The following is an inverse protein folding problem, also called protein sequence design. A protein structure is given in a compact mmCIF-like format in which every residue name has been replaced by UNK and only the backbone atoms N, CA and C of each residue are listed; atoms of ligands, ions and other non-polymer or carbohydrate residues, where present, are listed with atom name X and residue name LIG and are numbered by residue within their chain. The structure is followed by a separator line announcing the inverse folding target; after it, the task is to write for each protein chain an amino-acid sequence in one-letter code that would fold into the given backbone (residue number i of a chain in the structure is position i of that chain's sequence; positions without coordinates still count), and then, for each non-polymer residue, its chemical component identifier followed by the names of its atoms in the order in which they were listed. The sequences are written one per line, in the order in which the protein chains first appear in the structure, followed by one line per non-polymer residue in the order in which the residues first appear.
data_IF_539092829662
#
_entry.id   IF_539092829662
#
_cell.length_a   1.000
_cell.length_b   1.000
_cell.length_c   1.000
_cell.angle_alpha   90.00
_cell.angle_beta   90.00
_cell.angle_gamma   90.00
#
_symmetry.space_group_name_H-M   'P 1'
#
loop_
_entity.id
_entity.type
_entity.pdbx_description
1 polymer ?
#
# COMPACT_ATOMS: atom_id res chain seq x y z
N UNK A 1 32.13 -0.60 11.61
CA UNK A 1 30.56 -0.42 11.99
C UNK A 1 30.08 0.04 10.13
N UNK A 2 29.24 -0.59 9.65
CA UNK A 2 28.84 -0.91 8.73
C UNK A 2 27.42 0.15 8.86
N UNK A 3 26.87 0.72 7.95
CA UNK A 3 26.02 1.76 8.37
C UNK A 3 24.54 1.27 8.67
N UNK A 4 24.44 -0.17 8.08
CA UNK A 4 23.25 -0.94 8.90
C UNK A 4 23.76 -1.48 10.11
N UNK A 5 24.47 -1.87 10.60
CA UNK A 5 25.11 -1.71 12.18
C UNK A 5 24.52 -0.55 13.12
N UNK A 6 25.15 0.05 12.27
CA UNK A 6 25.00 1.55 13.27
C UNK A 6 23.55 2.21 13.18
N UNK A 7 22.73 1.89 12.31
CA UNK A 7 21.08 1.92 12.01
C UNK A 7 20.75 1.31 13.37
N UNK A 8 20.78 -0.15 13.35
CA UNK A 8 20.28 -1.19 14.26
C UNK A 8 20.84 -0.97 15.02
N UNK A 9 21.91 -0.35 15.59
CA UNK A 9 22.26 -0.17 16.86
C UNK A 9 21.44 1.32 17.45
N UNK A 10 21.27 1.87 16.80
CA UNK A 10 20.50 3.33 17.23
C UNK A 10 18.93 2.39 17.65
N UNK A 11 18.44 2.13 16.49
CA UNK A 11 16.99 1.65 16.76
C UNK A 11 16.89 0.83 18.00
N UNK A 12 17.78 -0.05 18.53
CA UNK A 12 17.52 -0.93 19.71
C UNK A 12 17.82 0.18 20.76
N UNK A 13 18.44 1.54 20.99
CA UNK A 13 18.34 2.73 22.08
C UNK A 13 17.07 3.23 21.87
N UNK A 14 16.32 2.82 21.51
CA UNK A 14 15.20 3.72 21.08
C UNK A 14 14.03 2.40 21.27
N UNK A 15 14.22 1.20 21.55
CA UNK A 15 13.16 0.49 21.51
C UNK A 15 12.20 0.07 20.26
N UNK A 16 13.05 0.37 19.30
CA UNK A 16 12.38 0.09 17.69
C UNK A 16 12.82 -1.14 17.51
N UNK A 17 11.83 -2.17 17.34
CA UNK A 17 12.07 -3.51 16.83
C UNK A 17 12.66 -3.32 15.07
N UNK A 18 13.16 -4.03 14.39
CA UNK A 18 13.42 -3.84 13.41
C UNK A 18 13.59 -5.65 13.06
N UNK A 19 12.68 -6.05 11.56
CA UNK A 19 12.65 -7.27 11.42
C UNK A 19 14.07 -7.49 10.11
N UNK A 20 13.82 -6.56 9.43
CA UNK A 20 14.97 -6.81 8.02
C UNK A 20 15.19 -5.33 8.27
N UNK A 21 16.39 -5.59 7.13
CA UNK A 21 16.88 -4.08 6.59
C UNK A 21 17.92 -4.62 5.72
N UNK A 22 18.25 -4.07 4.13
CA UNK A 22 18.68 -4.20 3.22
C UNK A 22 18.83 -2.90 2.68
N UNK A 23 20.48 -2.79 2.39
CA UNK A 23 20.83 -1.78 1.88
C UNK A 23 21.33 -1.98 0.64
N UNK A 24 20.86 -1.64 -0.81
CA UNK A 24 21.08 -1.60 -1.86
C UNK A 24 21.95 -0.62 -2.45
N UNK A 25 23.02 -0.56 -3.10
CA UNK A 25 23.37 0.48 -3.75
C UNK A 25 24.18 0.02 -5.73
N UNK A 26 23.63 0.67 -6.68
CA UNK A 26 23.59 0.18 -8.21
C UNK A 26 23.03 -1.28 -8.26
N UNK A 27 22.23 -1.69 -7.90
CA UNK A 27 21.41 -3.23 -7.95
C UNK A 27 22.58 -4.10 -7.26
N UNK A 28 23.53 -3.90 -6.65
CA UNK A 28 24.09 -3.92 -5.88
C UNK A 28 23.65 -4.49 -4.03
N UNK A 29 23.41 -5.71 -3.52
CA UNK A 29 22.88 -5.71 -2.03
C UNK A 29 24.41 -5.78 -1.33
N UNK A 30 24.27 -4.70 -0.79
CA UNK A 30 25.71 -4.00 -0.03
C UNK A 30 25.66 -5.05 1.39
N UNK A 31 24.51 -4.39 2.09
CA UNK A 31 24.58 -5.22 3.46
C UNK A 31 22.91 -5.60 3.72
N UNK A 32 22.80 -6.63 4.94
CA UNK A 32 21.86 -6.99 5.28
C UNK A 32 21.66 -7.11 6.56
N UNK A 33 20.63 -7.30 7.29
CA UNK A 33 20.16 -7.34 8.77
C UNK A 33 18.79 -8.24 8.84
N UNK A 34 19.01 -9.20 9.25
CA UNK A 34 17.74 -10.27 9.64
C UNK A 34 17.82 -10.36 11.05
N UNK A 35 16.50 -10.51 11.71
CA UNK A 35 16.04 -10.53 13.17
C UNK A 35 15.28 -11.95 13.30
N UNK A 36 14.76 -12.33 12.22
CA UNK A 36 14.27 -13.70 12.33
C UNK A 36 14.58 -14.16 11.18
N UNK A 37 15.23 -15.43 11.87
CA UNK A 37 16.05 -16.91 10.79
C UNK A 37 15.65 -17.05 9.89
N UNK A 38 14.36 -17.11 9.67
CA UNK A 38 13.38 -17.81 8.81
C UNK A 38 12.43 -17.04 8.13
N UNK A 39 12.08 -17.42 6.71
CA UNK A 39 10.93 -16.61 5.95
C UNK A 39 9.69 -16.57 7.04
N UNK A 40 9.33 -15.68 7.35
CA UNK A 40 8.40 -15.10 7.94
C UNK A 40 7.75 -14.42 6.97
N UNK A 41 6.09 -14.58 7.51
CA UNK A 41 5.21 -13.63 6.21
C UNK A 41 5.08 -12.19 7.54
N UNK A 42 5.28 -11.46 7.19
CA UNK A 42 4.94 -10.28 7.63
C UNK A 42 4.26 -9.44 7.31
N UNK A 43 3.17 -8.53 8.27
CA UNK A 43 2.15 -7.68 7.68
C UNK A 43 2.57 -6.23 6.75
N UNK A 44 2.64 -6.53 5.97
CA UNK A 44 2.92 -5.60 4.73
C UNK A 44 2.63 -3.99 5.36
N UNK A 45 1.36 -4.02 5.51
CA UNK A 45 0.48 -2.76 5.61
C UNK A 45 0.31 -2.28 4.07
N UNK A 46 0.26 -0.69 4.55
CA UNK A 46 0.59 0.07 3.54
C UNK A 46 1.58 0.09 2.02
N UNK A 47 2.51 -0.57 2.26
CA UNK A 47 3.54 -1.31 1.13
C UNK A 47 2.98 -1.99 1.04
N UNK A 48 1.69 -2.68 0.31
CA UNK A 48 1.16 -3.25 -0.05
C UNK A 48 0.28 -2.65 -1.36
N UNK A 49 0.56 -1.19 -1.20
CA UNK A 49 -0.22 -0.67 -2.02
C UNK A 49 0.91 -0.41 -3.16
N UNK A 50 2.07 -0.15 -2.79
CA UNK A 50 3.08 -0.55 -4.40
C UNK A 50 2.75 -1.44 -4.88
N UNK A 51 2.63 -2.82 -4.24
CA UNK A 51 2.57 -4.13 -4.79
C UNK A 51 1.57 -3.77 -6.14
N UNK A 52 0.00 -3.37 -5.57
CA UNK A 52 -1.51 -3.32 -6.16
C UNK A 52 -1.18 -2.10 -7.18
N UNK A 53 -0.42 -1.07 -6.96
CA UNK A 53 -0.18 -0.03 -8.10
C UNK A 53 0.33 -0.40 -9.59
N UNK A 54 1.45 -2.16 -9.13
CA UNK A 54 2.08 -2.49 -10.05
C UNK A 54 1.63 -3.42 -10.75
N UNK A 55 0.62 -3.94 -9.76
CA UNK A 55 -0.56 -4.94 -10.84
C UNK A 55 -1.54 -4.65 -11.40
N UNK A 56 -1.62 -3.10 -11.03
CA UNK A 56 -2.66 -2.11 -11.99
C UNK A 56 -1.91 -1.25 -13.39
N UNK A 57 -0.78 -1.10 -13.46
CA UNK A 57 -0.34 -1.02 -13.74
C UNK A 57 0.50 -1.86 -15.32
N UNK A 58 0.75 -3.16 -14.60
CA UNK A 58 0.41 -4.67 -15.94
C UNK A 58 -0.76 -4.45 -16.35
N UNK A 59 -1.95 -4.62 -15.49
CA UNK A 59 -3.16 -4.61 -16.41
C UNK A 59 -3.47 -3.69 -17.17
N UNK A 60 -3.08 -2.41 -17.03
CA UNK A 60 -3.08 -1.28 -18.15
C UNK A 60 -2.54 -1.59 -19.64
N UNK A 61 -1.02 -2.10 -19.22
CA UNK A 61 -0.37 -2.29 -20.14
C UNK A 61 -0.90 -3.31 -21.39
N UNK A 62 -1.52 -4.30 -20.71
CA UNK A 62 -2.16 -5.52 -21.73
C UNK A 62 -3.71 -4.78 -21.78
N UNK A 63 -4.01 -3.65 -21.63
CA UNK A 63 -5.37 -2.94 -22.14
C UNK A 63 -6.19 -3.72 -21.60
N UNK A 64 -6.47 -4.45 -20.56
CA UNK A 64 -7.37 -4.58 -19.73
C UNK A 64 -8.33 -3.67 -18.93
N UNK A 65 -7.64 -2.39 -18.86
CA UNK A 65 -7.99 -1.16 -18.15
C UNK A 65 -7.36 0.33 -18.36
N UNK A 66 -7.88 1.14 -18.63
CA UNK A 66 -6.93 2.47 -18.81
C UNK A 66 -7.26 3.31 -17.10
N UNK A 67 -6.11 4.11 -16.69
CA UNK A 67 -6.18 4.83 -15.99
C UNK A 67 -7.19 6.34 -15.65
N UNK A 68 -7.82 6.63 -16.85
CA UNK A 68 -9.02 7.20 -17.03
C UNK A 68 -10.18 6.62 -16.88
N UNK A 69 -10.45 5.41 -16.80
CA UNK A 69 -11.70 4.29 -16.67
C UNK A 69 -12.34 4.73 -15.87
N UNK A 70 -13.98 5.27 -15.38
CA UNK A 70 -13.93 5.39 -13.97
C UNK A 70 -14.27 4.38 -13.66
N UNK A 71 -14.14 4.13 -12.35
CA UNK A 71 -14.38 3.35 -11.37
C UNK A 71 -15.61 2.20 -11.11
N UNK A 72 -17.09 2.89 -11.70
CA UNK A 72 -17.88 2.22 -11.83
C UNK A 72 -17.89 1.36 -13.11
N UNK A 73 -17.04 1.59 -13.79
CA UNK A 73 -16.86 0.92 -15.01
C UNK A 73 -17.03 -1.01 -14.69
N UNK A 74 -16.36 -1.14 -13.32
CA UNK A 74 -15.90 -2.77 -12.57
C UNK A 74 -16.85 -2.79 -11.87
N UNK A 75 -18.08 -1.87 -11.68
CA UNK A 75 -18.91 -2.51 -10.34
C UNK A 75 -20.47 -2.18 -11.33
N UNK A 76 -20.85 -2.95 -11.96
CA UNK A 76 -21.71 -2.63 -12.85
C UNK A 76 -23.42 -2.84 -11.70
N UNK A 77 -22.94 -3.72 -11.00
CA UNK A 77 -24.08 -3.74 -10.17
C UNK A 77 -24.58 -2.23 -9.33
N UNK A 78 -24.05 -1.28 -8.96
CA UNK A 78 -24.48 -0.12 -8.25
C UNK A 78 -25.19 0.62 -9.43
N UNK A 79 -26.27 1.68 -8.89
CA UNK A 79 -26.47 2.08 -9.58
C UNK A 79 -26.19 3.87 -9.92
N UNK A 80 -25.30 4.20 -10.75
CA UNK A 80 -24.72 6.15 -10.76
C UNK A 80 -25.40 6.41 -9.77
N UNK A 81 -26.70 6.85 -10.29
CA UNK A 81 -27.61 7.98 -9.78
C UNK A 81 -27.87 7.48 -7.85
N UNK A 82 -27.75 6.65 -7.30
CA UNK A 82 -27.78 6.68 -6.26
C UNK A 82 -26.66 7.20 -5.42
N UNK A 83 -25.57 6.91 -6.17
CA UNK A 83 -24.46 7.30 -5.64
C UNK A 83 -23.76 8.58 -5.31
N UNK A 84 -22.87 8.92 -4.79
CA UNK A 84 -22.38 10.50 -4.57
C UNK A 84 -21.63 10.69 -5.77
N UNK A 85 -21.83 12.29 -6.04
CA UNK A 85 -21.14 13.33 -7.46
C UNK A 85 -19.67 12.91 -7.57
N UNK A 86 -19.53 12.70 -5.98
CA UNK A 86 -17.91 11.98 -6.08
C UNK A 86 -17.38 10.80 -6.71
N UNK A 87 -18.11 9.96 -6.06
CA UNK A 87 -17.90 8.65 -6.35
C UNK A 87 -18.16 8.21 -8.01
N UNK A 88 -19.65 8.82 -8.31
CA UNK A 88 -19.61 8.84 -9.89
C UNK A 88 -18.94 9.18 -10.82
N UNK A 89 -17.65 10.15 -10.75
CA UNK A 89 -16.36 10.55 -11.03
C UNK A 89 -15.49 9.75 -11.60
N UNK A 90 -15.42 8.93 -9.98
CA UNK A 90 -13.71 8.60 -9.28
C UNK A 90 -13.31 7.51 -10.25
N UNK A 91 -12.01 8.05 -11.08
CA UNK A 91 -11.01 7.28 -11.98
C UNK A 91 -10.63 5.87 -10.95
N UNK A 92 -9.84 5.38 -12.00
CA UNK A 92 -8.69 4.13 -11.68
C UNK A 92 -7.36 5.21 -10.89
N UNK A 93 -7.38 6.30 -11.79
CA UNK A 93 -6.41 7.13 -11.16
C UNK A 93 -6.54 8.31 -10.20
N UNK A 94 -7.33 8.08 -9.69
CA UNK A 94 -7.63 8.78 -8.25
C UNK A 94 -7.92 8.00 -7.27
N UNK A 95 -8.05 6.71 -7.87
CA UNK A 95 -7.71 5.14 -6.24
C UNK A 95 -6.19 5.46 -6.47
N UNK A 96 -5.64 5.33 -7.39
CA UNK A 96 -3.92 5.37 -7.10
C UNK A 96 -3.49 6.10 -6.82
N UNK A 97 -4.10 7.91 -6.45
CA UNK A 97 -3.49 8.93 -6.00
C UNK A 97 -3.81 8.86 -4.71
N UNK A 98 -4.65 8.53 -3.82
CA UNK A 98 -5.34 8.56 -2.69
C UNK A 98 -6.38 9.32 -2.39
N UNK A 99 -6.59 9.76 -3.82
CA UNK A 99 -8.10 10.64 -3.87
C UNK A 99 -8.99 10.88 -4.27
N UNK A 100 -9.79 9.52 -3.61
CA UNK A 100 -10.99 9.44 -3.18
C UNK A 100 -12.27 10.74 -2.79
N UNK A 101 -11.68 11.75 -2.46
CA UNK A 101 -12.87 12.66 -2.23
C UNK A 101 -13.61 12.43 -1.10
N UNK A 102 -13.34 11.78 -0.41
CA UNK A 102 -14.29 10.88 1.06
C UNK A 102 -14.12 11.99 2.15
N UNK A 103 -14.72 12.91 2.39
CA UNK A 103 -14.26 13.35 4.00
C UNK A 103 -14.20 13.24 5.34
N UNK A 104 -14.83 11.44 5.44
CA UNK A 104 -14.47 10.71 5.96
C UNK A 104 -13.58 10.24 6.35
N UNK A 105 -12.80 10.36 8.09
CA UNK A 105 -11.33 9.46 8.10
C UNK A 105 -11.77 8.36 7.91
N UNK A 106 -11.46 7.49 7.03
CA UNK A 106 -11.24 5.66 6.70
C UNK A 106 -10.42 4.83 7.38
N UNK A 107 -9.75 5.95 8.63
CA UNK A 107 -8.70 4.87 9.17
C UNK A 107 -8.79 4.91 10.89
N UNK A 108 -10.09 5.52 11.43
CA UNK A 108 -10.23 5.77 12.74
C UNK A 108 -10.42 4.27 13.10
N UNK A 109 -10.32 3.22 13.33
CA UNK A 109 -10.82 1.88 13.67
C UNK A 109 -10.79 2.14 15.29
N UNK A 110 -12.31 2.48 15.57
CA UNK A 110 -13.02 2.11 16.85
C UNK A 110 -13.01 0.26 16.66
N UNK A 111 -12.92 -0.35 18.14
CA UNK A 111 -13.12 -1.70 18.35
C UNK A 111 -14.69 -2.29 17.53
N UNK A 112 -15.60 -1.32 17.79
CA UNK A 112 -16.90 -1.33 16.94
C UNK A 112 -17.03 -1.58 15.61
N UNK A 113 -16.23 -1.28 15.30
CA UNK A 113 -16.29 -1.03 13.36
C UNK A 113 -15.06 -2.51 13.02
N UNK A 114 -14.84 -3.02 13.84
CA UNK A 114 -13.33 -4.29 13.97
C UNK A 114 -14.55 -5.44 13.29
N UNK A 115 -15.81 -5.30 13.89
CA UNK A 115 -16.50 -6.88 13.45
C UNK A 115 -17.54 -6.40 12.42
N UNK A 116 -17.24 -5.61 11.78
CA UNK A 116 -18.34 -5.35 10.20
C UNK A 116 -17.70 -5.34 9.13
N UNK A 117 -16.44 -5.95 9.12
CA UNK A 117 -15.51 -6.15 7.91
C UNK A 117 -15.43 -8.19 7.57
#
# INVERSE_FOLDING_TARGET
MNCTEEFIAKMKQKDIVINFVQAWRNDTLEESYARLDKPTRLHAYSVSKSVTSIGVGLAAQEGLLRLDDPVLRFYPEYDPAELAPNLRRMTVRDLLKMGCGSKDKMFFWNDAQRLQC
#
